data_IF_683510278349
#
_entry.id   IF_683510278349
#
_cell.length_a   1.000
_cell.length_b   1.000
_cell.length_c   1.000
_cell.angle_alpha   90.00
_cell.angle_beta   90.00
_cell.angle_gamma   90.00
#
_symmetry.space_group_name_H-M   'P 1'
#
loop_
_entity.id
_entity.type
_entity.pdbx_description
1 polymer ?
#
# COMPACT_ATOMS: atom_id res chain seq x y z
N UNK A 1 -49.65 -45.47 8.42
CA UNK A 1 -49.34 -44.54 9.48
C UNK A 1 -48.22 -43.74 8.91
N UNK A 2 -48.99 -42.19 8.50
CA UNK A 2 -48.54 -41.37 7.57
C UNK A 2 -47.79 -40.87 8.33
N UNK A 3 -46.11 -40.61 7.65
CA UNK A 3 -45.08 -39.54 8.43
C UNK A 3 -44.12 -39.04 7.65
N UNK A 4 -44.38 -38.47 6.25
CA UNK A 4 -43.75 -37.54 5.12
C UNK A 4 -42.98 -36.20 5.77
N UNK A 5 -41.57 -36.19 5.89
CA UNK A 5 -41.11 -34.80 5.98
C UNK A 5 -40.06 -34.09 5.27
N UNK A 6 -41.43 -33.63 4.09
CA UNK A 6 -40.48 -32.94 3.10
C UNK A 6 -39.90 -31.91 3.89
N UNK A 7 -38.60 -31.40 4.09
CA UNK A 7 -37.96 -30.36 4.75
C UNK A 7 -38.08 -29.37 3.64
N UNK A 8 -39.11 -28.25 3.62
CA UNK A 8 -38.93 -27.42 2.66
C UNK A 8 -38.05 -25.83 2.65
N UNK A 9 -37.18 -26.36 1.64
CA UNK A 9 -36.05 -25.30 1.08
C UNK A 9 -36.76 -23.53 0.45
N UNK A 10 -37.83 -23.42 1.41
CA UNK A 10 -38.32 -21.78 1.30
C UNK A 10 -37.38 -20.81 1.19
N UNK A 11 -36.88 -20.65 -0.18
CA UNK A 11 -36.93 -19.24 -0.68
C UNK A 11 -37.10 -18.22 -0.11
N UNK A 12 -36.48 -17.47 0.91
CA UNK A 12 -36.87 -15.72 0.87
C UNK A 12 -35.57 -15.14 1.13
N UNK A 13 -35.45 -14.28 0.12
CA UNK A 13 -34.11 -13.70 0.15
C UNK A 13 -34.03 -13.16 1.46
N UNK A 14 -33.73 -13.23 2.76
CA UNK A 14 -33.05 -12.74 3.68
C UNK A 14 -31.80 -11.37 3.68
N UNK A 15 -32.52 -10.73 2.90
CA UNK A 15 -31.37 -8.99 3.19
C UNK A 15 -31.24 -8.51 4.72
N UNK A 16 -32.32 -8.78 5.42
CA UNK A 16 -32.05 -8.98 6.93
C UNK A 16 -31.07 -9.83 7.74
N UNK A 17 -30.69 -10.67 6.73
CA UNK A 17 -29.02 -11.63 7.27
C UNK A 17 -28.20 -11.15 6.84
N UNK A 18 -27.90 -10.38 5.57
CA UNK A 18 -26.54 -10.00 5.49
C UNK A 18 -25.71 -9.20 6.52
N UNK A 19 -26.74 -7.93 7.14
CA UNK A 19 -25.90 -7.28 8.71
C UNK A 19 -24.95 -8.73 9.50
N UNK A 20 -26.11 -9.55 10.15
CA UNK A 20 -25.60 -10.20 11.02
C UNK A 20 -24.88 -11.45 10.72
N UNK A 21 -24.63 -11.70 8.97
CA UNK A 21 -23.31 -12.66 8.62
C UNK A 21 -22.07 -11.62 7.99
N UNK A 22 -22.30 -10.70 8.28
CA UNK A 22 -20.94 -9.77 8.13
C UNK A 22 -20.89 -9.51 9.22
N UNK A 23 -21.55 -9.11 10.72
CA UNK A 23 -20.74 -9.21 11.95
C UNK A 23 -20.64 -10.91 12.05
N UNK A 24 -20.90 -11.65 11.93
CA UNK A 24 -20.41 -12.94 12.54
C UNK A 24 -18.91 -12.90 11.62
N UNK A 25 -19.05 -12.95 10.72
CA UNK A 25 -17.48 -13.19 9.44
C UNK A 25 -16.20 -11.69 10.05
N UNK A 26 -16.95 -10.45 10.79
CA UNK A 26 -15.76 -9.73 11.19
C UNK A 26 -15.71 -9.82 12.71
N UNK A 27 -16.50 -10.85 13.57
CA UNK A 27 -16.32 -11.33 14.95
C UNK A 27 -15.22 -13.18 14.86
N UNK A 28 -15.43 -13.31 13.64
CA UNK A 28 -14.79 -14.48 13.40
C UNK A 28 -13.16 -15.17 12.86
N UNK A 29 -13.34 -13.78 11.83
CA UNK A 29 -11.92 -13.64 11.18
C UNK A 29 -10.95 -13.08 11.92
N UNK A 30 -10.71 -12.17 13.04
CA UNK A 30 -9.70 -12.58 13.33
C UNK A 30 -9.20 -13.77 14.31
N UNK A 31 -9.90 -14.33 14.90
CA UNK A 31 -9.91 -15.50 15.42
C UNK A 31 -9.57 -16.78 14.24
N UNK A 32 -9.85 -17.04 13.27
CA UNK A 32 -9.17 -18.20 12.16
C UNK A 32 -7.63 -17.74 12.24
N UNK A 33 -7.64 -16.21 11.81
CA UNK A 33 -6.51 -15.75 11.42
C UNK A 33 -5.26 -15.92 12.50
N UNK A 34 -5.38 -15.77 13.97
CA UNK A 34 -4.86 -16.52 15.08
C UNK A 34 -4.32 -17.82 14.72
N UNK A 35 -5.69 -18.62 14.73
CA UNK A 35 -5.20 -20.10 14.78
C UNK A 35 -4.59 -20.47 13.61
N UNK A 36 -4.69 -19.80 12.56
CA UNK A 36 -3.80 -20.22 10.92
C UNK A 36 -2.31 -19.58 11.77
N UNK A 37 -2.18 -18.42 12.31
CA UNK A 37 -0.74 -18.27 12.85
C UNK A 37 -0.09 -18.71 13.77
N UNK A 38 -1.14 -19.58 15.03
CA UNK A 38 -0.38 -20.49 16.14
C UNK A 38 0.04 -21.81 15.40
N UNK A 39 -0.65 -22.37 14.07
CA UNK A 39 -0.53 -23.27 13.22
C UNK A 39 0.80 -23.32 12.72
N UNK A 40 0.88 -22.39 11.97
CA UNK A 40 1.90 -22.06 10.87
C UNK A 40 3.09 -22.17 11.92
N UNK A 41 2.78 -21.03 13.25
CA UNK A 41 4.39 -21.27 14.34
C UNK A 41 4.33 -22.32 14.74
N UNK A 42 3.60 -23.32 15.09
CA UNK A 42 3.98 -24.10 15.53
C UNK A 42 4.54 -25.30 14.63
N UNK A 43 4.55 -25.27 13.18
CA UNK A 43 5.20 -26.20 12.22
C UNK A 43 6.33 -25.94 11.73
N UNK A 44 6.52 -24.03 12.10
CA UNK A 44 7.63 -23.25 11.79
C UNK A 44 8.76 -23.98 12.98
N UNK A 45 8.11 -23.97 14.31
CA UNK A 45 8.58 -24.50 15.19
C UNK A 45 9.19 -25.62 15.37
N UNK A 46 8.40 -26.42 14.79
CA UNK A 46 8.42 -28.15 14.67
C UNK A 46 9.61 -28.18 13.35
N UNK A 47 9.50 -27.76 12.43
CA UNK A 47 10.82 -28.04 11.16
C UNK A 47 11.91 -26.85 11.53
N UNK A 48 11.53 -26.18 12.13
CA UNK A 48 13.24 -25.18 12.80
C UNK A 48 13.85 -25.78 13.64
N UNK A 49 12.97 -26.30 14.81
CA UNK A 49 14.03 -27.15 15.55
C UNK A 49 14.91 -28.35 15.12
N UNK A 50 14.35 -29.14 14.37
CA UNK A 50 15.43 -29.80 13.64
C UNK A 50 15.78 -29.59 12.55
N UNK A 51 15.89 -28.62 11.62
CA UNK A 51 16.56 -28.07 10.83
C UNK A 51 17.77 -26.54 11.97
N UNK A 52 17.38 -25.97 13.24
CA UNK A 52 18.44 -24.94 13.53
C UNK A 52 19.07 -26.05 14.53
N UNK A 53 18.46 -27.23 15.26
CA UNK A 53 19.80 -28.21 15.97
C UNK A 53 21.10 -28.57 15.11
N UNK A 54 20.72 -28.94 13.41
CA UNK A 54 21.80 -29.50 12.38
C UNK A 54 22.42 -28.07 12.13
N UNK A 55 22.06 -26.93 11.73
CA UNK A 55 22.21 -25.12 12.01
C UNK A 55 23.12 -25.18 12.96
N UNK A 56 23.23 -25.68 14.08
CA UNK A 56 24.30 -25.20 15.26
C UNK A 56 25.46 -25.95 14.74
N UNK A 57 25.38 -27.15 14.79
CA UNK A 57 26.87 -27.76 14.09
C UNK A 57 26.98 -27.64 13.32
N UNK A 58 26.46 -27.27 12.07
CA UNK A 58 27.26 -26.76 11.10
C UNK A 58 28.17 -24.87 11.38
N UNK A 59 27.20 -24.65 12.01
CA UNK A 59 27.54 -22.98 12.81
C UNK A 59 29.63 -23.27 13.31
N UNK A 60 29.26 -24.49 13.91
CA UNK A 60 30.59 -25.10 15.01
C UNK A 60 31.70 -25.04 14.04
N UNK A 61 30.81 -25.94 13.06
CA UNK A 61 31.77 -26.69 12.17
C UNK A 61 32.39 -25.85 11.20
N UNK A 62 32.10 -24.78 10.70
CA UNK A 62 32.34 -24.18 9.69
C UNK A 62 33.38 -22.74 10.58
N UNK A 63 32.87 -22.63 11.52
CA UNK A 63 34.04 -21.83 12.37
C UNK A 63 35.60 -22.73 12.32
N UNK A 64 35.65 -23.71 12.64
CA UNK A 64 36.76 -24.80 12.54
C UNK A 64 37.10 -24.61 11.28
N UNK A 65 36.74 -25.30 10.32
CA UNK A 65 37.04 -24.98 9.11
C UNK A 65 37.79 -23.88 8.71
N UNK A 66 36.95 -22.59 9.04
CA UNK A 66 37.06 -21.42 8.90
C UNK A 66 38.90 -21.08 9.46
N UNK A 67 39.21 -21.45 10.75
CA UNK A 67 40.58 -21.58 11.62
C UNK A 67 41.02 -22.85 11.29
N UNK A 68 40.98 -23.79 10.57
CA UNK A 68 42.25 -24.42 9.28
C UNK A 68 42.15 -24.31 8.17
N UNK A 69 41.48 -23.34 7.62
CA UNK A 69 42.10 -22.75 6.23
C UNK A 69 43.13 -21.56 6.76
N UNK A 70 42.77 -21.12 7.89
CA UNK A 70 43.65 -19.44 8.63
C UNK A 70 44.98 -20.39 8.88
N UNK A 71 45.52 -22.09 9.19
CA UNK A 71 46.63 -22.28 9.87
C UNK A 71 47.11 -22.87 8.45
N UNK A 72 46.09 -23.46 7.21
CA UNK A 72 46.99 -24.48 6.30
C UNK A 72 47.47 -22.82 5.88
N UNK A 73 46.76 -22.19 5.37
CA UNK A 73 47.35 -20.50 5.02
C UNK A 73 49.04 -20.38 4.95
N UNK A 74 48.81 -20.07 6.66
CA UNK A 74 49.65 -19.65 7.21
C UNK A 74 51.31 -20.61 7.20
N UNK A 75 50.93 -21.97 7.29
CA UNK A 75 52.08 -22.93 7.10
C UNK A 75 51.96 -23.49 5.44
N UNK A 76 51.57 -23.17 4.46
CA UNK A 76 52.26 -23.23 3.12
C UNK A 76 52.50 -22.17 2.55
N UNK A 77 52.72 -21.00 3.20
CA UNK A 77 53.22 -19.68 2.65
C UNK A 77 54.82 -19.66 3.40
N UNK A 78 54.46 -20.42 4.88
CA UNK A 78 56.23 -20.80 5.48
C UNK A 78 56.80 -21.88 4.79
N UNK A 79 56.30 -22.83 4.07
CA UNK A 79 56.59 -24.09 3.75
C UNK A 79 57.46 -23.46 2.53
N UNK A 80 56.44 -22.42 1.49
CA UNK A 80 57.15 -22.16 0.30
C UNK A 80 57.91 -21.02 0.97
N UNK A 81 58.23 -20.25 1.98
CA UNK A 81 58.67 -19.42 2.08
C UNK A 81 60.34 -19.79 2.37
N UNK A 82 60.26 -21.36 2.15
CA UNK A 82 61.56 -21.85 2.67
C UNK A 82 62.49 -21.75 1.66
N UNK A 83 62.05 -21.65 0.16
CA UNK A 83 62.61 -21.80 -1.06
C UNK A 83 62.80 -20.50 -1.83
N UNK A 84 62.03 -19.26 -1.12
CA UNK A 84 61.87 -18.09 -1.92
C UNK A 84 61.71 -17.23 -0.63
N UNK A 85 61.43 -15.47 -0.92
CA UNK A 85 60.93 -14.85 -0.36
C UNK A 85 59.52 -14.75 -0.07
N UNK A 86 59.55 -14.32 1.63
CA UNK A 86 58.11 -14.78 1.60
C UNK A 86 56.74 -13.66 1.56
N UNK A 87 57.52 -12.73 0.69
CA UNK A 87 56.31 -12.20 0.40
C UNK A 87 55.98 -12.68 -1.01
N UNK A 88 57.32 -13.27 -1.77
CA UNK A 88 56.12 -13.58 -2.89
C UNK A 88 55.69 -15.18 -2.88
N UNK A 89 56.43 -15.91 -1.73
CA UNK A 89 55.37 -17.03 -1.30
C UNK A 89 53.83 -16.47 -0.95
N UNK A 90 53.45 -15.51 -0.52
CA UNK A 90 52.21 -15.33 0.03
C UNK A 90 51.47 -15.06 -1.65
N UNK A 91 52.01 -14.32 -2.53
CA UNK A 91 51.46 -13.55 -3.09
C UNK A 91 51.02 -15.22 -4.11
N UNK A 92 51.82 -16.16 -4.25
CA UNK A 92 51.62 -17.49 -5.27
C UNK A 92 50.64 -18.43 -4.30
N UNK A 93 50.53 -18.51 -3.22
CA UNK A 93 49.63 -19.02 -2.59
C UNK A 93 48.23 -18.51 -2.81
N UNK A 94 47.90 -17.01 -2.45
CA UNK A 94 46.78 -16.34 -2.89
C UNK A 94 46.55 -16.44 -4.06
N UNK A 95 47.41 -16.35 -5.13
CA UNK A 95 46.61 -16.41 -6.50
C UNK A 95 46.46 -18.33 -6.64
N UNK A 96 47.03 -19.03 -6.14
CA UNK A 96 46.10 -20.71 -6.20
C UNK A 96 44.98 -20.47 -5.39
N UNK A 97 44.96 -19.92 -4.36
CA UNK A 97 43.52 -19.96 -3.79
C UNK A 97 42.36 -19.12 -4.44
N UNK A 98 42.82 -18.43 -5.27
CA UNK A 98 42.00 -17.37 -6.28
C UNK A 98 41.76 -17.87 -7.29
N UNK A 99 42.66 -18.81 -8.04
CA UNK A 99 42.05 -19.86 -8.96
C UNK A 99 41.05 -20.59 -8.29
N UNK A 100 41.09 -21.10 -7.42
CA UNK A 100 40.36 -22.50 -6.47
C UNK A 100 39.09 -21.88 -6.41
N UNK A 101 38.86 -20.66 -5.58
CA UNK A 101 37.54 -20.14 -5.35
C UNK A 101 36.76 -19.32 -6.72
N UNK A 102 37.86 -19.01 -7.78
CA UNK A 102 37.00 -18.87 -9.31
C UNK A 102 36.28 -20.35 -9.84
N UNK A 103 37.38 -20.90 -9.69
CA UNK A 103 36.24 -22.56 -9.90
C UNK A 103 35.44 -22.96 -9.26
N UNK A 104 35.64 -22.73 -8.01
CA UNK A 104 34.56 -22.99 -7.15
C UNK A 104 33.04 -22.09 -7.41
N UNK A 105 33.52 -21.27 -7.40
CA UNK A 105 32.33 -20.24 -7.33
C UNK A 105 31.92 -19.95 -8.83
N UNK A 106 32.07 -20.09 -10.07
CA UNK A 106 32.02 -20.54 -11.44
C UNK A 106 30.79 -22.36 -11.53
N UNK A 107 31.34 -23.02 -10.65
CA UNK A 107 30.28 -24.20 -10.48
C UNK A 107 29.42 -24.19 -9.99
N UNK A 108 29.81 -23.45 -8.53
CA UNK A 108 28.69 -22.67 -7.55
C UNK A 108 27.64 -22.16 -8.14
N UNK A 109 27.74 -21.17 -8.96
CA UNK A 109 26.75 -20.69 -9.99
C UNK A 109 26.21 -21.06 -10.77
N UNK A 110 27.21 -21.73 -11.76
CA UNK A 110 26.47 -23.00 -12.54
C UNK A 110 25.38 -23.98 -12.05
N UNK A 111 25.51 -24.65 -10.96
CA UNK A 111 24.84 -25.20 -9.69
C UNK A 111 23.34 -24.44 -9.77
N UNK A 112 23.88 -23.57 -8.80
CA UNK A 112 22.85 -22.58 -8.43
C UNK A 112 21.78 -21.73 -9.88
N UNK A 113 22.21 -21.78 -10.59
CA UNK A 113 21.84 -21.48 -12.50
C UNK A 113 20.58 -22.33 -12.18
N UNK A 114 20.99 -23.57 -12.22
CA UNK A 114 20.54 -25.17 -12.53
C UNK A 114 19.40 -25.20 -11.45
N UNK A 115 19.59 -24.75 -9.92
CA UNK A 115 18.70 -24.69 -9.33
C UNK A 115 17.81 -23.75 -8.81
N UNK A 116 17.97 -22.70 -9.89
CA UNK A 116 16.69 -21.47 -10.80
C UNK A 116 15.76 -22.12 -11.32
N UNK A 117 14.79 -22.71 -10.82
CA UNK A 117 13.70 -22.03 -10.56
C UNK A 117 13.33 -22.60 -9.43
N UNK A 118 13.78 -21.93 -8.06
CA UNK A 118 13.46 -22.14 -6.68
C UNK A 118 12.01 -21.76 -6.53
N UNK A 119 11.37 -20.80 -7.33
CA UNK A 119 10.03 -20.12 -7.90
C UNK A 119 9.52 -21.84 -8.82
N UNK A 120 8.38 -21.93 -8.58
CA UNK A 120 7.87 -22.69 -9.72
C UNK A 120 7.40 -22.01 -10.93
N UNK A 121 7.51 -22.01 -12.22
CA UNK A 121 7.22 -21.19 -13.14
C UNK A 121 5.72 -20.89 -13.31
N UNK A 122 5.18 -22.11 -12.81
CA UNK A 122 3.73 -21.72 -12.50
C UNK A 122 3.42 -20.48 -11.35
N UNK A 123 4.16 -20.67 -10.58
CA UNK A 123 4.31 -19.38 -9.68
C UNK A 123 4.70 -18.00 -10.19
N UNK A 124 5.49 -18.20 -10.91
CA UNK A 124 6.04 -16.66 -11.62
C UNK A 124 4.59 -16.08 -12.47
N UNK A 125 4.47 -17.41 -12.72
CA UNK A 125 3.23 -16.91 -13.87
C UNK A 125 1.72 -16.97 -13.48
N UNK A 126 1.76 -16.93 -12.14
CA UNK A 126 0.44 -16.46 -11.30
C UNK A 126 0.57 -15.39 -10.92
N UNK A 127 1.57 -15.07 -10.40
CA UNK A 127 1.94 -13.35 -9.89
C UNK A 127 1.80 -12.50 -11.16
N UNK A 128 2.09 -12.82 -12.24
CA UNK A 128 2.11 -12.03 -13.56
C UNK A 128 0.93 -12.02 -14.21
N UNK A 129 0.05 -12.96 -14.33
CA UNK A 129 -1.42 -13.07 -14.22
C UNK A 129 -2.25 -12.17 -13.13
N UNK A 130 -1.79 -12.28 -12.21
CA UNK A 130 -2.83 -11.64 -10.77
C UNK A 130 -2.38 -9.90 -11.26
N UNK A 131 -0.74 -9.50 -11.04
CA UNK A 131 -0.28 -8.13 -11.35
C UNK A 131 -1.50 -7.56 -13.08
N UNK A 132 -1.09 -8.12 -13.85
CA UNK A 132 -2.05 -7.77 -15.19
C UNK A 132 -3.13 -7.97 -14.85
N UNK A 133 -4.19 -8.77 -14.22
CA UNK A 133 -5.36 -8.56 -14.25
C UNK A 133 -5.39 -6.82 -13.07
N UNK A 134 -4.85 -6.84 -12.34
CA UNK A 134 -4.80 -5.42 -11.31
C UNK A 134 -4.42 -4.43 -11.88
N UNK A 135 -3.81 -4.17 -13.30
CA UNK A 135 -3.30 -3.17 -13.81
C UNK A 135 -4.06 -3.11 -14.93
N UNK A 136 -4.73 -3.94 -15.95
CA UNK A 136 -5.25 -3.68 -17.34
C UNK A 136 -6.96 -4.51 -17.27
N UNK A 137 -7.46 -4.86 -16.00
CA UNK A 137 -8.46 -4.92 -15.88
C UNK A 137 -8.66 -6.30 -16.28
N UNK A 138 -10.24 -6.25 -16.61
CA UNK A 138 -10.76 -7.67 -17.79
C UNK A 138 -10.15 -7.15 -19.19
N UNK A 139 -9.60 -6.45 -19.49
CA UNK A 139 -8.91 -6.17 -20.67
C UNK A 139 -7.96 -7.14 -20.83
N UNK A 140 -6.86 -8.07 -19.60
CA UNK A 140 -5.77 -8.51 -20.07
C UNK A 140 -5.84 -9.63 -20.79
N UNK A 141 -5.02 -9.75 -21.60
CA UNK A 141 -5.40 -11.77 -21.88
C UNK A 141 -4.71 -12.29 -21.11
N UNK A 142 -4.66 -13.20 -20.60
CA UNK A 142 -3.99 -14.35 -19.88
C UNK A 142 -3.12 -15.40 -20.81
N UNK A 143 -3.32 -15.27 -22.34
CA UNK A 143 -2.45 -15.94 -23.39
C UNK A 143 -1.20 -15.30 -23.82
N UNK A 144 -1.04 -13.93 -23.35
CA UNK A 144 0.28 -13.26 -23.53
C UNK A 144 1.18 -13.80 -22.42
N UNK A 145 0.88 -14.79 -21.53
CA UNK A 145 2.14 -15.51 -20.50
C UNK A 145 2.06 -16.64 -21.09
N UNK A 146 1.81 -17.33 -22.18
CA UNK A 146 1.99 -18.29 -22.53
C UNK A 146 2.75 -18.20 -23.70
N UNK A 147 4.29 -19.01 -23.02
CA UNK A 147 5.33 -19.06 -24.46
C UNK A 147 4.98 -19.77 -25.65
N UNK A 148 4.55 -20.56 -25.46
CA UNK A 148 3.53 -21.30 -27.08
C UNK A 148 2.59 -20.32 -28.03
N UNK A 149 1.94 -19.35 -27.05
CA UNK A 149 1.11 -18.96 -28.00
C UNK A 149 1.85 -17.50 -28.93
N UNK A 150 0.94 -17.85 -30.06
CA UNK A 150 1.36 -16.61 -30.95
C UNK A 150 1.15 -14.69 -30.14
N UNK A 151 0.54 -14.66 -29.17
CA UNK A 151 -0.08 -13.67 -28.76
C UNK A 151 1.40 -12.80 -27.69
N UNK A 152 2.03 -14.10 -27.05
CA UNK A 152 3.07 -14.46 -26.68
C UNK A 152 4.22 -13.48 -27.23
N UNK A 153 4.15 -13.80 -28.70
CA UNK A 153 5.64 -13.79 -29.56
C UNK A 153 5.34 -12.41 -30.32
N UNK A 154 3.59 -12.00 -30.35
CA UNK A 154 3.87 -11.08 -30.85
C UNK A 154 4.04 -9.51 -29.36
N UNK A 155 3.27 -10.05 -28.94
CA UNK A 155 3.70 -9.11 -27.62
C UNK A 155 5.40 -8.99 -27.30
N UNK A 156 6.31 -10.13 -27.33
CA UNK A 156 7.56 -9.56 -26.96
C UNK A 156 8.26 -9.28 -28.22
N UNK A 157 7.42 -9.54 -29.65
CA UNK A 157 8.36 -8.72 -31.00
C UNK A 157 7.77 -7.08 -31.25
N UNK A 158 6.70 -6.87 -29.78
CA UNK A 158 6.11 -5.47 -29.96
C UNK A 158 7.24 -4.56 -28.78
N UNK A 159 7.44 -5.68 -27.67
CA UNK A 159 8.26 -4.85 -26.49
C UNK A 159 10.08 -4.97 -27.34
N UNK A 160 10.20 -5.84 -28.11
CA UNK A 160 11.59 -5.55 -28.39
C UNK A 160 11.46 -4.81 -29.48
N UNK A 161 10.57 -4.03 -30.36
CA UNK A 161 10.38 -2.69 -31.08
C UNK A 161 10.22 -1.61 -30.66
N UNK A 162 9.27 -1.47 -29.64
CA UNK A 162 9.30 -0.54 -28.77
C UNK A 162 10.76 -0.14 -27.94
N UNK A 163 11.73 -1.30 -27.34
CA UNK A 163 12.78 -1.08 -26.91
C UNK A 163 14.08 -0.62 -27.85
N UNK A 164 13.88 -1.14 -28.99
CA UNK A 164 14.46 -0.62 -30.09
C UNK A 164 14.25 1.03 -30.66
N UNK A 165 12.69 1.06 -30.92
CA UNK A 165 12.62 2.80 -31.10
C UNK A 165 12.88 3.57 -29.66
N UNK A 166 12.87 3.27 -28.39
CA UNK A 166 12.94 3.83 -27.58
C UNK A 166 14.82 3.97 -27.57
N UNK A 167 15.25 2.94 -27.68
CA UNK A 167 17.15 3.62 -27.88
C UNK A 167 17.22 4.62 -29.13
N UNK A 168 16.62 3.84 -30.48
CA UNK A 168 16.93 5.39 -31.60
C UNK A 168 16.62 6.04 -31.07
N UNK A 169 15.19 6.52 -30.31
CA UNK A 169 15.04 8.49 -30.07
C UNK A 169 15.88 8.27 -29.17
N UNK A 170 16.24 7.54 -28.27
CA UNK A 170 17.29 8.13 -27.15
C UNK A 170 19.23 8.55 -27.91
N UNK A 171 18.97 7.47 -28.86
CA UNK A 171 20.52 7.58 -29.92
C UNK A 171 20.54 9.25 -30.91
N UNK A 172 18.77 8.99 -31.18
CA UNK A 172 19.02 10.41 -32.27
C UNK A 172 18.65 11.89 -31.10
N UNK A 173 18.39 11.83 -30.02
CA UNK A 173 18.73 12.79 -28.69
C UNK A 173 19.53 13.20 -28.59
N UNK A 174 20.68 11.90 -28.15
CA UNK A 174 22.20 12.38 -27.84
C UNK A 174 22.44 12.76 -28.65
N UNK A 175 22.37 12.37 -30.57
CA UNK A 175 23.30 13.03 -31.47
C UNK A 175 22.42 14.44 -32.09
N UNK A 176 21.34 14.28 -31.35
CA UNK A 176 20.93 16.06 -31.28
C UNK A 176 21.54 16.64 -30.42
N UNK A 177 22.04 16.38 -29.39
CA UNK A 177 23.02 17.24 -28.53
C UNK A 177 22.64 18.54 -29.24
N UNK A 178 21.96 19.72 -28.28
CA UNK A 178 21.91 21.16 -28.23
C UNK A 178 23.28 21.50 -28.54
N UNK A 179 24.00 21.90 -29.38
CA UNK A 179 25.08 22.38 -29.13
C UNK A 179 25.27 24.01 -27.91
N UNK A 180 25.35 23.63 -26.81
CA UNK A 180 25.24 24.17 -26.05
C UNK A 180 26.26 25.88 -25.76
N UNK A 181 27.19 25.69 -26.85
CA UNK A 181 27.77 26.67 -26.93
C UNK A 181 28.92 26.55 -26.42
N UNK A 182 30.25 27.03 -26.05
CA UNK A 182 31.27 27.38 -25.12
C UNK A 182 30.90 27.72 -23.71
N UNK A 183 31.19 26.28 -23.06
CA UNK A 183 31.30 26.37 -21.72
C UNK A 183 31.02 27.00 -20.78
N UNK A 184 30.05 27.73 -20.46
CA UNK A 184 29.34 28.93 -19.35
C UNK A 184 30.48 29.43 -19.07
N UNK A 185 30.81 30.78 -19.15
CA UNK A 185 31.94 31.64 -18.56
C UNK A 185 31.72 32.10 -16.78
N UNK A 186 32.52 31.58 -16.28
CA UNK A 186 32.70 32.30 -14.61
C UNK A 186 31.41 33.39 -14.01
N UNK A 187 31.55 34.15 -15.02
CA UNK A 187 30.70 35.36 -14.92
C UNK A 187 28.89 35.04 -14.81
N UNK A 188 29.16 34.29 -16.09
CA UNK A 188 27.90 33.30 -16.45
C UNK A 188 27.31 32.58 -15.55
N UNK A 189 27.59 32.13 -14.89
CA UNK A 189 27.45 31.10 -13.83
C UNK A 189 27.24 31.86 -12.37
N UNK A 190 27.90 32.57 -12.12
CA UNK A 190 27.80 33.84 -10.92
C UNK A 190 26.35 34.71 -10.97
N UNK A 191 26.30 34.83 -12.23
CA UNK A 191 24.78 35.10 -12.85
C UNK A 191 23.76 34.38 -12.64
N UNK A 192 23.71 33.22 -13.02
CA UNK A 192 22.76 32.07 -12.81
C UNK A 192 22.48 31.64 -11.08
N UNK A 193 23.36 31.68 -10.47
CA UNK A 193 23.00 31.46 -8.54
C UNK A 193 22.71 32.64 -8.12
N UNK A 194 22.47 33.95 -8.39
CA UNK A 194 22.24 35.21 -8.49
C UNK A 194 20.48 35.23 -8.79
N UNK A 195 20.41 34.68 -10.19
CA UNK A 195 18.72 34.45 -10.66
C UNK A 195 18.22 33.24 -9.68
N UNK A 196 18.82 32.16 -9.28
CA UNK A 196 18.03 30.97 -8.67
C UNK A 196 18.07 31.36 -7.48
N UNK A 197 18.90 32.27 -6.54
CA UNK A 197 18.77 32.51 -5.21
C UNK A 197 17.08 33.64 -5.34
N UNK A 198 17.39 34.49 -5.71
CA UNK A 198 16.23 35.22 -5.95
C UNK A 198 14.70 34.63 -6.26
N UNK A 199 14.47 33.50 -7.61
CA UNK A 199 13.74 32.57 -7.70
C UNK A 199 13.38 31.91 -6.03
N UNK A 200 14.11 31.26 -5.55
CA UNK A 200 14.06 30.85 -4.27
C UNK A 200 13.67 31.67 -3.23
N UNK A 201 14.06 32.88 -3.06
CA UNK A 201 13.58 33.42 -1.87
C UNK A 201 11.73 33.62 -2.46
N UNK A 202 11.26 34.35 -3.87
CA UNK A 202 10.45 34.36 -4.58
C UNK A 202 8.54 33.19 -3.70
N UNK A 203 9.55 31.35 -4.29
CA UNK A 203 9.21 30.32 -3.58
C UNK A 203 8.98 30.80 -2.34
N UNK A 204 10.16 30.72 -1.54
CA UNK A 204 9.89 30.95 0.06
C UNK A 204 8.89 31.78 0.31
N UNK A 205 8.40 32.86 -0.64
CA UNK A 205 7.57 33.78 0.52
C UNK A 205 6.28 33.39 0.23
N UNK A 206 6.04 33.40 -1.53
CA UNK A 206 4.30 32.10 -1.64
C UNK A 206 4.38 31.18 -0.88
N UNK A 207 5.17 29.90 -0.79
CA UNK A 207 4.72 28.97 0.41
C UNK A 207 4.13 29.52 2.23
N UNK A 208 5.13 31.20 2.66
CA UNK A 208 5.05 31.57 3.41
C UNK A 208 3.48 32.08 3.47
N UNK A 209 2.77 32.87 2.65
CA UNK A 209 1.52 33.15 2.23
C UNK A 209 0.76 31.62 2.64
N UNK A 210 0.65 30.78 1.21
CA UNK A 210 -0.12 29.44 1.42
C UNK A 210 -0.52 28.42 2.74
N UNK A 211 0.77 28.76 3.27
CA UNK A 211 1.00 28.11 4.88
C UNK A 211 0.29 29.00 6.16
N UNK A 212 -0.55 30.22 5.56
CA UNK A 212 -1.01 31.32 6.96
C UNK A 212 -2.05 30.63 6.98
N UNK A 213 -2.67 29.51 7.91
CA UNK A 213 -3.60 28.70 7.65
C UNK A 213 -3.95 29.19 8.74
N UNK A 214 -3.68 29.78 9.38
CA UNK A 214 -4.73 30.81 10.54
C UNK A 214 -5.37 32.05 10.01
N UNK A 215 -5.12 32.91 8.71
CA UNK A 215 -5.91 33.51 8.14
C UNK A 215 -6.69 32.80 7.17
N UNK A 216 -6.46 32.07 6.95
CA UNK A 216 -7.48 30.88 6.27
C UNK A 216 -8.60 30.39 7.22
N UNK A 217 -8.02 29.50 8.43
CA UNK A 217 -9.13 29.52 9.42
C UNK A 217 -9.68 30.46 9.87
N UNK A 218 -9.51 32.01 9.74
CA UNK A 218 -10.15 32.63 10.28
C UNK A 218 -10.89 33.25 9.34
N UNK A 219 -11.10 33.26 7.57
CA UNK A 219 -11.62 33.76 6.79
C UNK A 219 -12.83 32.39 6.91
N UNK A 220 -12.45 30.97 7.04
CA UNK A 220 -13.50 30.03 7.36
C UNK A 220 -14.60 30.03 8.60
N UNK A 221 -13.49 30.44 9.46
CA UNK A 221 -14.77 30.54 10.39
C UNK A 221 -15.36 31.87 10.82
N UNK A 222 -15.49 33.23 9.82
CA UNK A 222 -16.01 33.85 9.48
C UNK A 222 -17.03 33.76 8.35
N UNK A 223 -17.00 32.39 7.37
CA UNK A 223 -17.56 32.30 6.72
C UNK A 223 -18.71 31.26 7.36
N UNK A 224 -18.56 30.27 8.08
CA UNK A 224 -19.20 29.67 8.88
C UNK A 224 -20.24 30.38 9.72
N UNK A 225 -19.68 31.48 10.47
CA UNK A 225 -20.33 32.12 11.06
C UNK A 225 -21.56 32.85 10.88
N UNK A 226 -21.41 33.40 9.43
CA UNK A 226 -22.43 34.16 8.70
C UNK A 226 -23.41 33.40 8.06
N UNK A 227 -22.93 31.93 7.71
CA UNK A 227 -23.47 30.59 7.14
C UNK A 227 -25.09 30.40 8.88
N UNK A 228 -24.47 30.87 9.46
CA UNK A 228 -25.18 29.90 10.77
C UNK A 228 -26.23 31.05 11.74
N UNK A 229 -25.94 32.35 11.02
CA UNK A 229 -26.71 33.04 11.26
C UNK A 229 -28.22 33.40 10.44
N UNK A 230 -27.41 33.34 9.12
CA UNK A 230 -28.24 33.21 8.03
C UNK A 230 -29.32 32.18 8.14
N UNK A 231 -28.72 30.60 8.57
CA UNK A 231 -29.09 29.42 8.80
C UNK A 231 -30.02 30.13 10.17
N UNK A 232 -30.19 30.31 10.76
CA UNK A 232 -30.84 31.02 12.03
C UNK A 232 -32.15 31.40 11.77
N UNK A 233 -31.95 32.49 10.83
CA UNK A 233 -32.98 33.58 10.21
C UNK A 233 -34.09 32.93 9.69
N UNK A 234 -33.38 32.01 8.62
CA UNK A 234 -34.33 31.26 8.02
C UNK A 234 -34.91 30.18 8.53
N UNK A 235 -34.73 29.53 9.77
CA UNK A 235 -35.34 28.70 10.77
C UNK A 235 -36.36 29.66 11.55
N UNK A 236 -36.36 30.67 11.87
CA UNK A 236 -37.26 31.51 12.65
C UNK A 236 -38.14 31.83 11.50
N UNK A 237 -37.88 32.06 10.60
CA UNK A 237 -38.87 32.49 10.01
C UNK A 237 -39.68 31.27 9.21
N UNK A 238 -38.69 30.16 9.23
CA UNK A 238 -39.48 28.71 8.92
C UNK A 238 -40.79 28.18 10.33
N UNK A 239 -40.07 28.80 11.91
CA UNK A 239 -41.32 28.34 12.62
C UNK A 239 -42.01 29.54 12.57
N UNK A 240 -41.96 30.93 12.32
CA UNK A 240 -42.99 31.99 12.44
C UNK A 240 -43.96 31.81 11.17
N UNK A 241 -43.58 31.01 10.38
CA UNK A 241 -44.45 30.56 9.08
C UNK A 241 -45.19 29.45 9.67
N UNK A 242 -44.93 28.51 10.42
CA UNK A 242 -45.16 27.16 10.91
C UNK A 242 -46.12 27.51 11.96
N UNK A 243 -46.34 28.35 13.30
CA UNK A 243 -46.75 29.09 13.99
C UNK A 243 -48.07 29.66 13.29
N UNK A 244 -47.64 30.90 12.26
CA UNK A 244 -48.87 31.17 11.67
C UNK A 244 -49.96 30.61 10.98
N UNK A 245 -49.75 29.03 10.31
CA UNK A 245 -50.19 28.35 9.67
C UNK A 245 -50.51 27.42 10.79
N UNK A 246 -50.30 27.11 11.93
CA UNK A 246 -50.29 26.67 12.89
C UNK A 246 -51.66 27.03 13.58
N UNK A 247 -51.58 28.41 13.10
CA UNK A 247 -52.75 29.07 14.15
C UNK A 247 -53.85 29.49 13.12
N UNK A 248 -53.59 29.09 12.25
CA UNK A 248 -54.59 29.27 11.05
C UNK A 248 -55.43 28.69 10.77
N UNK A 249 -54.89 27.10 10.77
CA UNK A 249 -55.62 25.88 11.12
C UNK A 249 -56.01 25.59 12.47
N UNK A 250 -55.63 26.25 13.70
CA UNK A 250 -56.30 26.01 15.18
C UNK A 250 -57.34 27.08 14.96
N UNK A 251 -57.64 27.87 14.12
CA UNK A 251 -58.99 28.72 14.06
C UNK A 251 -59.99 28.51 13.16
N UNK A 252 -59.60 27.39 12.27
CA UNK A 252 -60.55 26.34 11.99
C UNK A 252 -60.89 25.07 12.37
N UNK A 253 -60.40 25.05 13.13
CA UNK A 253 -60.82 23.69 14.17
C UNK A 253 -61.04 23.48 15.59
N UNK A 254 -62.01 24.79 15.71
CA UNK A 254 -63.01 25.01 17.04
C UNK A 254 -64.52 25.00 16.47
N UNK A 255 -64.50 23.99 15.28
CA UNK A 255 -65.47 23.55 15.02
C UNK A 255 -64.93 21.90 14.41
N UNK A 256 -65.59 20.67 15.79
CA UNK A 256 -65.33 19.13 15.22
C UNK A 256 -64.39 18.62 15.79
N UNK A 257 -64.28 17.63 16.82
CA UNK A 257 -63.57 16.78 17.66
C UNK A 257 -62.19 16.51 17.65
N UNK A 258 -61.81 16.61 18.98
CA UNK A 258 -61.09 16.95 19.98
C UNK A 258 -60.54 15.63 19.99
N UNK A 259 -60.93 14.59 19.68
CA UNK A 259 -60.28 13.28 20.25
C UNK A 259 -59.44 12.31 19.26
N UNK A 260 -59.21 12.88 18.10
CA UNK A 260 -58.62 11.71 16.72
C UNK A 260 -56.84 12.75 16.72
N UNK A 261 -56.80 13.76 17.05
CA UNK A 261 -55.98 15.10 16.63
C UNK A 261 -54.84 14.78 17.50
N UNK A 262 -55.00 14.11 18.50
CA UNK A 262 -54.00 13.84 20.07
C UNK A 262 -53.26 12.26 19.59
N UNK A 263 -53.91 11.20 19.00
CA UNK A 263 -52.78 10.10 19.16
C UNK A 263 -51.79 10.69 17.42
N UNK A 264 -52.57 10.95 16.27
CA UNK A 264 -51.67 11.53 15.10
C UNK A 264 -50.78 12.34 15.41
N UNK A 265 -50.65 12.93 16.37
CA UNK A 265 -49.49 13.57 16.80
C UNK A 265 -48.50 13.56 17.80
N UNK A 266 -48.96 12.10 18.84
CA UNK A 266 -48.02 11.28 19.64
C UNK A 266 -47.57 9.87 18.51
N UNK A 267 -47.82 9.52 17.30
CA UNK A 267 -46.90 8.88 16.17
C UNK A 267 -46.35 10.00 15.45
N UNK A 268 -46.83 10.67 15.23
CA UNK A 268 -45.60 11.56 14.50
C UNK A 268 -44.32 12.22 14.87
N UNK A 269 -44.05 11.89 16.53
CA UNK A 269 -42.70 12.68 16.72
C UNK A 269 -41.74 11.70 17.57
N UNK A 270 -42.22 10.35 17.59
CA UNK A 270 -41.35 9.21 17.70
C UNK A 270 -40.32 9.00 16.65
N UNK A 271 -40.09 9.00 15.92
CA UNK A 271 -39.17 9.19 14.75
C UNK A 271 -37.69 10.59 14.56
N UNK A 272 -38.43 11.39 15.21
CA UNK A 272 -37.37 12.42 15.70
C UNK A 272 -36.67 12.77 16.68
N UNK A 273 -37.16 11.84 18.04
CA UNK A 273 -36.53 12.21 19.16
C UNK A 273 -34.93 11.03 18.76
N UNK A 274 -34.72 10.43 17.28
CA UNK A 274 -33.57 9.34 17.26
C UNK A 274 -32.87 10.55 16.49
N UNK A 275 -33.20 11.40 15.97
CA UNK A 275 -32.30 12.66 15.35
C UNK A 275 -31.91 13.81 16.34
N UNK A 276 -32.64 13.97 17.09
CA UNK A 276 -32.43 14.74 18.29
C UNK A 276 -31.10 14.32 19.19
N UNK A 277 -30.94 13.01 19.37
CA UNK A 277 -29.68 12.78 20.12
C UNK A 277 -28.43 12.35 19.07
N UNK A 278 -28.85 12.28 17.66
CA UNK A 278 -27.68 12.46 16.77
C UNK A 278 -26.72 13.58 16.84
N UNK A 279 -27.29 14.59 16.79
CA UNK A 279 -27.28 15.89 16.84
C UNK A 279 -25.70 16.39 18.11
N UNK A 280 -26.53 16.11 19.16
CA UNK A 280 -25.67 16.56 20.30
C UNK A 280 -24.35 15.40 20.59
N UNK A 281 -24.40 14.18 19.54
CA UNK A 281 -23.36 13.17 19.82
C UNK A 281 -22.20 13.88 18.67
N UNK A 282 -22.57 14.55 17.77
CA UNK A 282 -21.91 15.22 16.83
C UNK A 282 -21.42 16.62 17.18
N UNK A 283 -21.90 17.36 18.14
CA UNK A 283 -21.25 18.41 18.98
C UNK A 283 -20.23 17.90 20.18
N UNK A 284 -20.17 16.78 20.32
CA UNK A 284 -19.61 16.44 21.13
C UNK A 284 -18.20 16.17 20.68
N UNK A 285 -18.24 15.59 19.51
CA UNK A 285 -17.07 14.62 18.82
C UNK A 285 -16.30 15.83 18.37
N UNK A 286 -16.96 17.00 17.70
CA UNK A 286 -16.45 18.39 17.20
C UNK A 286 -15.75 18.87 17.93
N UNK A 287 -16.42 18.86 19.58
CA UNK A 287 -15.45 20.11 20.58
C UNK A 287 -14.07 18.71 21.16
N UNK A 288 -14.39 17.63 20.68
CA UNK A 288 -13.08 17.18 21.41
C UNK A 288 -12.24 16.56 20.49
N UNK A 289 -12.24 17.14 19.18
CA UNK A 289 -11.25 17.13 18.12
C UNK A 289 -10.57 18.52 17.98
N UNK A 290 -11.17 19.65 18.62
CA UNK A 290 -10.60 21.18 18.13
C UNK A 290 -9.85 21.07 19.68
N UNK A 291 -9.62 20.71 20.61
CA UNK A 291 -9.67 20.36 22.12
C UNK A 291 -7.91 19.20 22.25
N UNK A 292 -7.64 18.65 21.11
CA UNK A 292 -6.63 17.71 21.26
C UNK A 292 -5.69 17.66 20.48
#
# INVERSE_FOLDING_TARGET
MSGRHSGGTGGGLRISALPQTLKMIFKLAPRQLSDEIALAKAEIKRKGSQLGVASAFFAVALVFVGLLVIGLMVAAIMGLATIMPAWLAALLVCAVCLIIAAIGALIGLNKFKKLMPLVPEETIRGLKYDLGIAKEGSAFDARVLDPSTEQYKAAKAAKEAAAAKAKAEKEAKAAAQPDFGPPPTEAELRRRVDLRRTHLTGVRDDLGRELDVKTQAQVLLAATQARLQDGKEQLSDKIAGFRSSARSSAGRATSADGQGLADTIKQRWKPLAVLAASGAALAVLVRRLIKG
#
